data_IF_925597736874
#
_entry.id   IF_925597736874
#
_cell.length_a   1.000
_cell.length_b   1.000
_cell.length_c   1.000
_cell.angle_alpha   90.00
_cell.angle_beta   90.00
_cell.angle_gamma   90.00
#
_symmetry.space_group_name_H-M   'P 1'
#
loop_
_entity.id
_entity.type
_entity.pdbx_description
1 polymer ?
#
# COMPACT_ATOMS: atom_id res chain seq x y z
N UNK A 1 -2.70 20.45 -3.84
CA UNK A 1 -2.11 19.41 -4.48
C UNK A 1 -0.91 20.20 -4.84
N UNK A 2 0.26 19.52 -4.12
CA UNK A 2 1.67 20.38 -4.18
C UNK A 2 1.92 19.94 -5.40
N UNK A 3 2.40 20.99 -6.66
CA UNK A 3 3.11 20.49 -7.93
C UNK A 3 4.53 20.35 -7.60
N UNK A 4 5.35 19.42 -8.12
CA UNK A 4 6.69 19.55 -8.04
C UNK A 4 7.12 19.31 -9.31
N UNK A 5 8.45 20.02 -9.74
CA UNK A 5 8.79 20.39 -10.83
C UNK A 5 10.42 19.35 -10.94
N UNK A 6 10.54 18.58 -11.87
CA UNK A 6 12.05 17.85 -11.64
C UNK A 6 12.02 18.55 -13.03
N UNK A 7 13.64 18.18 -12.53
CA UNK A 7 15.18 19.13 -13.51
C UNK A 7 16.06 18.07 -13.47
N UNK A 8 16.73 18.42 -14.52
CA UNK A 8 17.97 17.51 -15.01
C UNK A 8 17.99 15.83 -14.81
N UNK A 9 16.15 15.65 -15.52
CA UNK A 9 16.07 13.75 -15.48
C UNK A 9 16.96 14.06 -16.94
N UNK A 10 17.66 12.34 -16.49
CA UNK A 10 18.26 11.73 -17.68
C UNK A 10 17.20 11.57 -18.88
N UNK A 11 17.25 11.57 -20.42
CA UNK A 11 17.46 11.93 -21.27
C UNK A 11 16.58 10.20 -21.58
N UNK A 12 17.24 8.87 -21.44
CA UNK A 12 17.19 7.53 -20.83
C UNK A 12 15.90 7.15 -20.38
N UNK A 13 16.41 8.15 -19.52
CA UNK A 13 14.45 7.75 -18.26
C UNK A 13 13.30 8.04 -18.78
N UNK A 14 13.52 9.11 -19.28
CA UNK A 14 12.62 9.81 -19.93
C UNK A 14 11.95 9.40 -21.14
N UNK A 15 12.67 8.24 -21.99
CA UNK A 15 12.27 7.55 -23.11
C UNK A 15 11.86 6.18 -22.40
N UNK A 16 12.31 5.75 -21.16
CA UNK A 16 11.48 4.57 -20.69
C UNK A 16 9.66 4.74 -20.18
N UNK A 17 9.85 5.75 -18.93
CA UNK A 17 8.82 6.29 -18.68
C UNK A 17 7.83 6.38 -20.19
N UNK A 18 8.14 7.34 -20.88
CA UNK A 18 7.35 7.39 -21.90
C UNK A 18 6.92 5.75 -22.44
N UNK A 19 7.78 5.00 -22.68
CA UNK A 19 6.93 3.95 -23.35
C UNK A 19 6.30 2.90 -22.62
N UNK A 20 6.46 3.29 -20.80
CA UNK A 20 5.42 2.56 -19.72
C UNK A 20 4.07 3.29 -20.14
N UNK A 21 4.28 4.51 -19.88
CA UNK A 21 3.25 5.26 -19.83
C UNK A 21 2.20 4.56 -20.93
N UNK A 22 2.56 4.63 -22.52
CA UNK A 22 2.19 4.06 -23.45
C UNK A 22 1.57 2.55 -23.73
N UNK A 23 2.17 1.90 -22.95
CA UNK A 23 1.91 0.29 -22.22
C UNK A 23 0.51 0.21 -21.21
N UNK A 24 0.47 1.28 -20.82
CA UNK A 24 -0.40 1.28 -19.40
C UNK A 24 -1.16 2.09 -19.89
N UNK A 25 -1.49 2.46 -21.18
CA UNK A 25 -2.66 3.20 -21.81
C UNK A 25 -2.35 4.98 -21.10
N UNK A 26 -1.82 5.19 -20.05
CA UNK A 26 -1.52 6.22 -19.83
C UNK A 26 -0.79 7.97 -19.81
N UNK A 27 -1.09 9.07 -19.50
CA UNK A 27 0.11 9.94 -19.63
C UNK A 27 0.74 9.96 -18.85
N UNK A 28 2.49 10.64 -19.19
CA UNK A 28 3.26 10.59 -18.94
C UNK A 28 3.49 10.89 -17.00
N UNK A 29 2.39 12.01 -17.03
CA UNK A 29 2.41 12.24 -15.73
C UNK A 29 1.57 11.63 -14.43
N UNK A 30 0.47 10.58 -15.19
CA UNK A 30 -0.20 9.95 -14.60
C UNK A 30 0.89 8.44 -14.21
N UNK A 31 1.53 7.87 -15.08
CA UNK A 31 2.28 7.20 -14.94
C UNK A 31 3.52 7.44 -13.77
N UNK A 32 4.21 8.67 -13.76
CA UNK A 32 5.26 9.13 -12.83
C UNK A 32 4.25 9.15 -11.47
N UNK A 33 2.99 9.78 -11.60
CA UNK A 33 2.52 9.58 -10.28
C UNK A 33 1.72 8.54 -9.51
N UNK A 34 1.75 7.69 -10.18
CA UNK A 34 1.59 5.93 -9.92
C UNK A 34 2.38 5.22 -9.58
N UNK A 35 4.04 5.75 -9.74
CA UNK A 35 5.00 4.85 -9.76
C UNK A 35 5.26 5.35 -8.13
N UNK A 36 5.28 6.94 -7.71
CA UNK A 36 5.79 7.41 -6.63
C UNK A 36 4.68 7.09 -5.75
N UNK A 37 3.44 6.91 -5.83
CA UNK A 37 2.07 6.36 -4.62
C UNK A 37 2.98 5.16 -4.59
N UNK A 38 2.97 4.22 -5.63
CA UNK A 38 3.28 2.94 -5.03
C UNK A 38 4.72 2.68 -4.16
N UNK A 39 5.90 4.02 -4.35
CA UNK A 39 7.16 3.75 -3.56
C UNK A 39 6.66 3.93 -2.19
N UNK A 40 5.80 5.63 -2.17
CA UNK A 40 5.66 5.73 -0.80
C UNK A 40 4.77 4.77 -0.09
N UNK A 41 4.01 4.19 -0.93
CA UNK A 41 3.00 2.82 -0.29
C UNK A 41 3.97 1.96 0.53
N UNK A 42 4.98 1.74 -0.07
CA UNK A 42 5.69 0.00 -0.44
C UNK A 42 6.12 -0.01 1.20
N UNK A 43 6.40 1.05 1.72
CA UNK A 43 6.69 0.60 3.31
C UNK A 43 5.46 0.20 4.24
N UNK A 44 4.40 1.23 3.75
CA UNK A 44 3.43 0.78 5.11
C UNK A 44 2.26 -0.32 4.36
N UNK A 45 3.37 -1.10 2.96
CA UNK A 45 2.93 -2.27 2.76
C UNK A 45 3.22 -3.54 3.08
N UNK A 46 4.79 -3.24 3.30
CA UNK A 46 5.53 -4.06 4.04
C UNK A 46 5.18 -4.40 5.30
N UNK A 47 4.81 -3.55 6.01
CA UNK A 47 4.31 -3.19 7.80
C UNK A 47 3.08 -3.96 7.97
N UNK A 48 2.17 -3.93 6.69
CA UNK A 48 0.75 -4.53 7.07
C UNK A 48 1.45 -5.77 6.65
N UNK A 49 1.54 -6.32 5.76
CA UNK A 49 2.26 -7.42 5.57
C UNK A 49 2.24 -8.06 6.73
N UNK A 50 3.52 -7.49 7.38
CA UNK A 50 4.44 -8.01 8.82
C UNK A 50 3.09 -8.25 9.53
N UNK A 51 2.46 -7.49 9.95
CA UNK A 51 1.02 -7.78 10.93
C UNK A 51 0.56 -8.99 10.55
N UNK A 52 -0.48 -8.94 9.49
CA UNK A 52 -0.64 -9.96 8.99
C UNK A 52 -0.49 -11.20 9.04
N UNK A 53 0.76 -11.84 8.72
CA UNK A 53 2.04 -12.65 9.24
C UNK A 53 1.94 -12.72 10.84
N UNK A 54 2.09 -12.10 11.54
CA UNK A 54 1.96 -12.00 12.80
C UNK A 54 0.87 -12.42 13.62
N UNK A 55 0.05 -11.57 12.84
CA UNK A 55 -1.73 -12.04 13.45
C UNK A 55 -1.80 -13.73 13.44
N UNK A 56 -1.50 -13.87 12.01
CA UNK A 56 -2.04 -15.47 11.71
C UNK A 56 -0.88 -16.12 12.91
N UNK A 57 0.34 -16.34 12.60
CA UNK A 57 0.87 -16.63 13.97
C UNK A 57 0.89 -16.92 15.07
N UNK A 58 0.09 -15.90 15.87
CA UNK A 58 -0.34 -15.50 16.64
C UNK A 58 -2.02 -16.84 16.83
N UNK A 59 -2.91 -16.72 16.33
CA UNK A 59 -4.01 -17.62 16.11
C UNK A 59 -3.56 -18.46 15.93
N UNK A 60 -2.82 -19.24 15.12
CA UNK A 60 -2.05 -20.51 14.60
C UNK A 60 -1.87 -21.02 16.20
N UNK A 61 -0.67 -20.04 16.79
CA UNK A 61 -0.22 -20.95 18.27
C UNK A 61 -1.06 -20.29 19.87
N UNK A 62 -2.50 -19.63 19.83
CA UNK A 62 -3.02 -19.56 20.55
C UNK A 62 -4.29 -19.69 20.86
N UNK A 63 -4.82 -19.83 19.00
CA UNK A 63 -6.55 -19.30 18.76
C UNK A 63 -6.20 -18.30 18.80
N UNK A 64 -8.16 -18.12 19.46
CA UNK A 64 -8.78 -17.02 19.17
C UNK A 64 -8.76 -16.76 20.25
N UNK A 65 -8.06 -15.28 20.85
CA UNK A 65 -7.86 -15.01 22.13
C UNK A 65 -9.67 -14.99 22.35
N UNK A 66 -10.03 -14.73 23.88
CA UNK A 66 -11.40 -14.89 24.37
C UNK A 66 -11.47 -13.69 24.61
N UNK A 67 -11.15 -12.79 24.82
CA UNK A 67 -11.39 -11.50 25.14
C UNK A 67 -11.79 -10.46 22.91
N UNK A 68 -11.26 -11.80 22.27
CA UNK A 68 -11.81 -11.52 20.52
C UNK A 68 -12.54 -12.43 20.08
N UNK A 69 -13.32 -13.21 21.04
CA UNK A 69 -14.22 -13.97 20.67
C UNK A 69 -15.55 -13.42 20.30
N UNK A 70 -16.68 -14.54 19.38
CA UNK A 70 -17.15 -13.28 18.35
C UNK A 70 -18.06 -12.47 18.99
N UNK A 71 -18.59 -13.63 20.38
CA UNK A 71 -19.98 -12.83 21.19
C UNK A 71 -19.38 -11.69 22.12
N UNK A 72 -18.23 -11.70 22.20
CA UNK A 72 -17.65 -10.33 23.21
C UNK A 72 -17.51 -9.42 22.41
N UNK A 73 -16.92 -9.58 20.78
CA UNK A 73 -17.09 -8.31 20.13
C UNK A 73 -18.43 -7.85 19.60
N UNK A 74 -19.10 -8.83 19.40
CA UNK A 74 -20.55 -8.22 19.08
C UNK A 74 -21.38 -7.27 20.11
N UNK A 75 -20.69 -7.85 21.69
CA UNK A 75 -21.09 -6.85 22.76
C UNK A 75 -20.50 -6.02 22.62
N UNK A 76 -19.26 -5.33 22.47
CA UNK A 76 -18.48 -4.07 22.60
C UNK A 76 -19.38 -3.10 21.06
N UNK A 77 -19.54 -3.63 20.15
CA UNK A 77 -19.91 -3.15 19.10
C UNK A 77 -21.13 -2.69 19.20
N UNK A 78 -22.01 -3.26 20.23
CA UNK A 78 -23.55 -2.73 20.24
C UNK A 78 -23.83 -1.70 21.50
N UNK A 79 -22.12 -1.40 21.95
CA UNK A 79 -22.26 -0.38 22.84
C UNK A 79 -21.80 1.24 22.57
N UNK A 80 -21.27 1.08 21.41
CA UNK A 80 -21.02 2.13 21.09
C UNK A 80 -21.46 2.41 19.64
#
# INVERSE_FOLDING_TARGET
MTEVRLRNVDPEVLTVIRELARQNRRTMEQEIRAGLREIASARKGRLLDRLATERAAQFAQFGELSDSAPGIRAEREARW
#
